data_IF_227279510956
#
_entry.id   IF_227279510956
#
_cell.length_a   1.000
_cell.length_b   1.000
_cell.length_c   1.000
_cell.angle_alpha   90.00
_cell.angle_beta   90.00
_cell.angle_gamma   90.00
#
_symmetry.space_group_name_H-M   'P 1'
#
loop_
_entity.id
_entity.type
_entity.pdbx_description
1 polymer ?
#
# COMPACT_ATOMS: atom_id res chain seq x y z
N UNK A 1 40.82 60.83 29.74
CA UNK A 1 42.38 60.73 30.00
C UNK A 1 42.22 59.41 29.83
N UNK A 2 42.80 58.28 28.13
CA UNK A 2 43.73 58.96 27.89
C UNK A 2 44.77 57.39 28.52
N UNK A 3 45.69 56.86 27.13
CA UNK A 3 46.85 56.02 27.56
C UNK A 3 47.05 54.59 27.97
N UNK A 4 47.22 53.82 27.39
CA UNK A 4 48.18 53.54 26.30
C UNK A 4 48.53 52.35 26.48
N UNK A 5 49.12 51.54 25.19
CA UNK A 5 49.99 50.28 25.29
C UNK A 5 49.97 49.02 25.57
N UNK A 6 49.50 47.91 24.27
CA UNK A 6 50.81 47.42 23.72
C UNK A 6 51.38 46.38 24.40
N UNK A 7 52.62 45.29 23.73
CA UNK A 7 52.33 43.91 23.67
C UNK A 7 52.99 43.25 23.96
N UNK A 8 52.71 41.81 23.95
CA UNK A 8 54.39 41.26 23.61
C UNK A 8 54.09 39.43 23.23
N UNK A 9 54.14 39.33 21.69
CA UNK A 9 54.48 38.27 21.47
C UNK A 9 55.85 37.59 22.14
N UNK A 10 56.05 36.11 22.18
CA UNK A 10 56.97 35.66 21.13
C UNK A 10 56.97 34.25 20.73
N UNK A 11 57.40 34.04 19.07
CA UNK A 11 57.41 33.22 18.49
C UNK A 11 58.51 32.24 18.83
N UNK A 12 57.77 30.76 18.59
CA UNK A 12 58.84 29.56 18.43
C UNK A 12 58.57 28.59 17.42
N UNK A 13 59.53 28.18 16.32
CA UNK A 13 59.22 27.89 14.87
C UNK A 13 59.05 26.18 15.35
N UNK A 14 58.76 25.74 14.35
CA UNK A 14 59.03 24.17 14.08
C UNK A 14 58.00 23.29 13.17
N UNK A 15 58.39 23.22 12.44
CA UNK A 15 57.69 22.17 10.96
C UNK A 15 59.23 21.47 11.01
N UNK A 16 59.50 20.24 10.79
CA UNK A 16 58.78 19.55 9.65
C UNK A 16 58.21 17.95 9.56
N UNK A 17 57.34 17.15 9.17
CA UNK A 17 57.47 16.22 8.08
C UNK A 17 57.79 15.31 8.78
N UNK A 18 56.48 13.71 8.69
CA UNK A 18 56.63 12.23 9.05
C UNK A 18 55.37 12.03 8.49
N UNK A 19 55.18 11.72 7.24
CA UNK A 19 54.26 10.68 6.30
C UNK A 19 54.08 9.22 7.44
N UNK A 20 52.96 8.99 7.28
CA UNK A 20 52.36 7.84 7.81
C UNK A 20 51.08 7.42 7.09
N UNK A 21 50.95 7.16 5.93
CA UNK A 21 49.41 6.52 5.64
C UNK A 21 49.63 4.92 6.37
N UNK A 22 48.54 4.02 5.90
CA UNK A 22 46.92 4.17 5.69
C UNK A 22 45.64 4.14 6.51
N UNK A 23 44.73 4.87 6.54
CA UNK A 23 43.36 4.50 7.14
C UNK A 23 42.24 3.98 6.36
N UNK A 24 41.98 2.35 6.60
CA UNK A 24 41.07 1.84 5.97
C UNK A 24 40.30 1.56 6.76
N UNK A 25 38.97 2.53 6.72
CA UNK A 25 37.83 1.77 7.34
C UNK A 25 36.92 2.22 6.66
N UNK A 26 36.60 1.29 6.20
CA UNK A 26 35.08 0.82 5.12
C UNK A 26 34.13 1.05 6.24
N UNK A 27 33.35 2.24 5.86
CA UNK A 27 32.32 1.55 6.42
C UNK A 27 31.19 1.94 4.93
N UNK A 28 30.90 1.40 4.02
CA UNK A 28 29.85 1.64 2.80
C UNK A 28 28.43 1.76 4.02
N UNK A 29 28.06 2.88 4.17
CA UNK A 29 26.60 3.22 4.61
C UNK A 29 25.46 3.22 3.95
N UNK A 30 25.17 1.87 3.80
CA UNK A 30 24.04 0.98 3.31
C UNK A 30 22.64 1.66 3.56
N UNK A 31 22.20 3.08 2.89
CA UNK A 31 21.40 3.50 2.27
C UNK A 31 20.35 2.86 1.80
N UNK A 32 19.76 1.71 2.75
CA UNK A 32 18.63 0.75 2.61
C UNK A 32 17.61 2.01 1.90
N UNK A 33 17.53 2.07 0.24
CA UNK A 33 16.84 2.34 -0.08
C UNK A 33 15.36 1.33 0.48
N UNK A 34 14.40 1.67 0.62
CA UNK A 34 13.10 1.65 0.90
C UNK A 34 12.36 1.57 -0.49
N UNK A 35 12.79 0.61 -0.96
CA UNK A 35 11.89 -0.05 -2.42
C UNK A 35 10.35 -0.42 -1.92
N UNK A 36 10.18 1.31 -2.74
CA UNK A 36 8.67 1.60 -2.99
C UNK A 36 8.72 0.75 -4.61
N UNK A 37 7.79 -0.26 -3.99
CA UNK A 37 7.26 -0.98 -5.02
C UNK A 37 7.21 -0.16 -6.07
N UNK A 38 7.90 -0.44 -7.39
CA UNK A 38 7.44 0.71 -8.60
C UNK A 38 6.04 -0.18 -9.15
N UNK A 39 5.09 0.80 -9.22
CA UNK A 39 4.12 0.44 -10.10
C UNK A 39 4.48 0.47 -11.42
N UNK A 40 4.20 -1.08 -11.82
CA UNK A 40 4.90 -1.48 -13.23
C UNK A 40 3.88 -0.70 -14.23
N UNK A 41 4.93 -0.33 -15.24
CA UNK A 41 4.56 0.57 -16.19
C UNK A 41 3.69 0.10 -17.03
N UNK A 42 3.05 -0.68 -17.24
CA UNK A 42 1.55 -1.34 -17.66
C UNK A 42 0.23 -0.77 -16.62
N UNK A 43 0.31 -0.03 -15.28
CA UNK A 43 -0.22 0.38 -14.70
C UNK A 43 -0.70 1.95 -14.61
N UNK A 44 -1.31 2.47 -15.89
CA UNK A 44 -1.52 3.80 -15.68
C UNK A 44 -2.88 4.38 -15.21
N UNK A 45 -3.50 5.65 -15.14
CA UNK A 45 -4.27 6.22 -14.17
C UNK A 45 -5.51 5.48 -14.72
N UNK A 46 -5.65 4.89 -15.84
CA UNK A 46 -7.28 4.70 -16.55
C UNK A 46 -6.97 2.76 -16.32
N UNK A 47 -6.03 2.70 -15.77
CA UNK A 47 -6.04 1.27 -15.72
C UNK A 47 -7.29 0.23 -14.81
N UNK A 48 -7.65 -0.31 -14.85
CA UNK A 48 -9.13 -1.47 -14.49
C UNK A 48 -8.75 -2.59 -14.66
N UNK A 49 -8.96 -3.64 -13.40
CA UNK A 49 -9.35 -4.92 -13.59
C UNK A 49 -10.29 -5.35 -13.86
N UNK A 50 -10.55 -5.46 -14.98
CA UNK A 50 -12.08 -5.80 -15.94
C UNK A 50 -12.34 -7.50 -15.36
N UNK A 51 -11.24 -8.79 -15.49
CA UNK A 51 -11.43 -9.55 -15.13
C UNK A 51 -12.01 -10.05 -13.21
N UNK A 52 -11.64 -8.75 -12.59
CA UNK A 52 -12.71 -8.86 -11.38
C UNK A 52 -13.22 -7.80 -11.31
N UNK A 53 -13.77 -7.12 -11.94
CA UNK A 53 -14.80 -6.38 -12.44
C UNK A 53 -16.33 -7.47 -13.25
N UNK A 54 -15.77 -8.25 -14.42
CA UNK A 54 -16.89 -9.27 -14.87
C UNK A 54 -17.31 -10.33 -13.57
N UNK A 55 -16.72 -10.59 -13.46
CA UNK A 55 -15.96 -11.57 -12.40
C UNK A 55 -17.36 -11.24 -11.32
N UNK A 56 -17.18 -10.26 -11.08
CA UNK A 56 -17.56 -9.20 -9.54
C UNK A 56 -19.17 -9.12 -10.17
N UNK A 57 -19.67 -8.44 -11.43
CA UNK A 57 -20.60 -8.44 -11.97
C UNK A 57 -21.64 -10.16 -12.11
N UNK A 58 -21.13 -10.97 -12.34
CA UNK A 58 -21.58 -12.09 -12.84
C UNK A 58 -22.12 -12.69 -11.59
N UNK A 59 -21.06 -13.16 -10.28
CA UNK A 59 -21.46 -13.15 -8.85
C UNK A 59 -22.61 -12.30 -8.39
N UNK A 60 -22.65 -10.83 -8.55
CA UNK A 60 -24.09 -10.18 -8.42
C UNK A 60 -25.41 -10.56 -9.06
N UNK A 61 -25.15 -11.18 -10.53
CA UNK A 61 -26.48 -11.72 -11.14
C UNK A 61 -26.79 -12.74 -10.63
N UNK A 62 -26.01 -13.57 -10.29
CA UNK A 62 -25.67 -15.26 -10.13
C UNK A 62 -25.17 -15.65 -8.81
N UNK A 63 -25.38 -15.18 -7.39
CA UNK A 63 -24.90 -15.75 -6.21
C UNK A 63 -25.30 -16.70 -5.95
N UNK A 64 -23.51 -17.68 -6.25
CA UNK A 64 -23.86 -18.79 -6.45
C UNK A 64 -22.56 -19.42 -6.01
N UNK A 65 -21.59 -20.50 -5.50
CA UNK A 65 -20.85 -21.02 -5.41
C UNK A 65 -19.00 -20.84 -6.52
N UNK A 66 -20.12 -21.19 -7.83
CA UNK A 66 -19.91 -21.40 -9.17
C UNK A 66 -18.95 -19.63 -9.32
N UNK A 67 -19.33 -18.44 -9.13
CA UNK A 67 -19.36 -17.21 -9.31
C UNK A 67 -18.68 -16.74 -8.48
N UNK A 68 -18.46 -17.48 -6.93
CA UNK A 68 -18.07 -16.76 -5.94
C UNK A 68 -16.51 -17.25 -6.20
N UNK A 69 -16.32 -18.83 -6.52
CA UNK A 69 -14.88 -19.55 -6.99
C UNK A 69 -14.56 -18.54 -8.06
N UNK A 70 -14.89 -18.37 -8.89
CA UNK A 70 -14.87 -17.35 -10.38
C UNK A 70 -14.04 -15.94 -9.80
N UNK A 71 -14.81 -15.07 -9.00
CA UNK A 71 -14.31 -13.91 -8.70
C UNK A 71 -13.29 -13.97 -7.52
N UNK A 72 -13.08 -15.27 -6.46
CA UNK A 72 -11.83 -15.23 -5.71
C UNK A 72 -10.59 -15.70 -6.61
N UNK A 73 -10.88 -16.54 -7.76
CA UNK A 73 -9.61 -16.87 -8.86
C UNK A 73 -8.99 -15.74 -9.54
N UNK A 74 -10.24 -14.43 -9.95
CA UNK A 74 -10.36 -13.42 -10.72
C UNK A 74 -9.28 -12.88 -9.45
N UNK A 75 -9.73 -12.40 -8.37
CA UNK A 75 -8.79 -11.69 -7.33
C UNK A 75 -7.52 -12.07 -7.23
N UNK A 76 -7.18 -13.01 -7.65
CA UNK A 76 -5.40 -13.45 -7.86
C UNK A 76 -4.59 -12.47 -8.92
N UNK A 77 -5.53 -11.77 -9.41
CA UNK A 77 -4.27 -11.46 -11.03
C UNK A 77 -4.69 -10.15 -11.12
N UNK A 78 -3.69 -9.61 -11.60
CA UNK A 78 -3.72 -8.26 -11.66
C UNK A 78 -3.35 -7.42 -10.72
N UNK A 79 -3.89 -6.11 -10.58
CA UNK A 79 -3.68 -4.91 -9.87
C UNK A 79 -4.72 -4.73 -9.30
N UNK A 80 -4.87 -4.26 -8.16
CA UNK A 80 -6.24 -3.65 -7.62
C UNK A 80 -5.86 -1.87 -6.23
N UNK A 81 -6.56 -1.17 -6.23
CA UNK A 81 -6.30 -0.53 -5.82
C UNK A 81 -6.84 0.07 -4.41
N UNK A 82 -6.35 0.92 -3.43
CA UNK A 82 -6.23 1.26 -2.54
C UNK A 82 -6.39 2.55 -1.91
N UNK A 83 -7.60 2.65 -1.19
CA UNK A 83 -7.54 4.30 -0.93
C UNK A 83 -6.22 4.53 0.43
N UNK A 84 -5.26 5.40 0.33
CA UNK A 84 -4.38 5.67 0.83
C UNK A 84 -4.60 7.45 1.49
N UNK A 85 -5.97 7.92 1.18
CA UNK A 85 -5.84 9.70 1.45
C UNK A 85 -5.76 9.38 3.01
N UNK A 86 -5.15 10.68 3.28
CA UNK A 86 -5.18 11.35 4.85
C UNK A 86 -3.79 10.88 5.71
N UNK A 87 -3.24 10.52 5.05
CA UNK A 87 -1.89 9.60 6.01
C UNK A 87 -0.39 9.99 5.26
N UNK A 88 0.28 11.40 6.22
CA UNK A 88 1.73 10.90 6.14
C UNK A 88 1.76 11.10 7.81
N UNK A 89 2.05 10.00 8.46
CA UNK A 89 2.82 9.63 9.25
C UNK A 89 4.22 10.09 9.30
N UNK A 90 4.77 11.25 10.28
CA UNK A 90 6.22 11.82 10.16
C UNK A 90 7.13 10.07 9.97
N UNK A 91 6.49 9.51 10.84
CA UNK A 91 7.05 7.69 10.90
C UNK A 91 6.54 6.57 10.34
N UNK A 92 5.94 6.54 9.70
CA UNK A 92 4.50 5.24 9.22
C UNK A 92 4.33 5.09 7.67
N UNK A 93 4.83 5.85 6.73
CA UNK A 93 4.20 6.08 5.68
C UNK A 93 2.96 6.22 5.89
N UNK A 94 2.47 5.97 4.24
CA UNK A 94 0.70 5.77 3.38
C UNK A 94 0.47 5.04 4.36
N UNK A 95 -0.24 5.02 4.71
CA UNK A 95 -1.49 4.13 5.81
C UNK A 95 -2.70 4.33 4.79
N UNK A 96 -3.43 2.89 4.71
CA UNK A 96 -4.44 2.67 4.21
C UNK A 96 -5.61 2.84 4.54
N UNK A 97 -6.80 3.19 4.26
CA UNK A 97 -8.01 4.08 4.70
C UNK A 97 -8.56 2.96 4.80
N UNK A 98 -10.04 3.13 6.10
CA UNK A 98 -10.40 1.83 6.91
C UNK A 98 -11.66 2.60 6.73
N UNK A 99 -13.03 1.62 6.30
CA UNK A 99 -13.84 1.92 6.27
C UNK A 99 -14.59 1.24 7.98
N UNK A 100 -15.71 1.94 8.95
CA UNK A 100 -16.27 1.25 10.11
C UNK A 100 -17.64 0.35 9.26
N UNK A 101 -17.69 -0.90 10.13
CA UNK A 101 -19.10 -1.33 9.90
C UNK A 101 -20.00 -0.43 10.65
N UNK A 102 -21.69 -0.82 10.80
CA UNK A 102 -22.21 -0.37 11.67
C UNK A 102 -22.20 -0.73 12.75
N UNK A 103 -21.50 -2.24 13.03
CA UNK A 103 -20.97 -2.61 14.31
C UNK A 103 -19.87 -1.95 14.84
N UNK A 104 -18.72 -0.98 14.20
CA UNK A 104 -17.98 -0.38 14.54
C UNK A 104 -16.79 -1.50 14.05
N UNK A 105 -17.00 -2.45 13.49
CA UNK A 105 -15.58 -3.04 13.22
C UNK A 105 -14.84 -2.79 11.29
N UNK A 106 -13.63 -3.02 11.59
CA UNK A 106 -12.60 -2.21 10.17
C UNK A 106 -13.06 -3.17 8.97
N UNK A 107 -13.59 -2.50 7.94
CA UNK A 107 -13.28 -3.12 6.71
C UNK A 107 -12.42 -2.62 5.55
N UNK A 108 -11.97 -2.96 4.77
CA UNK A 108 -10.60 -3.15 4.06
C UNK A 108 -11.89 -2.26 2.53
N UNK A 109 -11.70 -0.89 2.23
CA UNK A 109 -12.38 -1.09 1.08
C UNK A 109 -10.69 -1.13 -0.33
N UNK A 110 -11.49 -1.57 -0.85
CA UNK A 110 -10.67 -2.16 -2.08
C UNK A 110 -11.67 -1.99 -3.68
N UNK A 111 -10.64 -1.74 -4.95
CA UNK A 111 -10.78 -1.03 -5.77
C UNK A 111 -10.44 -1.55 -7.18
N UNK A 112 -11.30 -1.71 -8.27
CA UNK A 112 -10.35 -2.66 -9.49
C UNK A 112 -9.91 -1.19 -10.02
N UNK A 113 -10.00 -0.28 -9.75
CA UNK A 113 -9.71 1.07 -10.69
C UNK A 113 -9.63 2.36 -9.96
N UNK A 114 -8.77 3.69 -10.24
CA UNK A 114 -8.86 4.35 -9.85
C UNK A 114 -10.15 4.96 -10.45
N UNK A 115 -11.06 5.24 -11.16
CA UNK A 115 -12.67 5.47 -11.20
C UNK A 115 -13.24 5.12 -10.35
N UNK A 116 -13.49 4.17 -9.91
CA UNK A 116 -14.24 3.44 -9.08
C UNK A 116 -13.76 4.51 -7.20
N UNK A 117 -12.24 4.36 -7.26
CA UNK A 117 -11.64 4.88 -6.22
C UNK A 117 -12.40 6.68 -5.98
N UNK A 118 -12.62 7.38 -7.36
CA UNK A 118 -12.66 8.37 -7.67
C UNK A 118 -14.25 9.47 -7.37
N UNK A 119 -15.23 8.19 -7.67
CA UNK A 119 -16.34 8.31 -7.51
C UNK A 119 -16.90 7.92 -6.23
N UNK A 120 -16.39 7.35 -5.36
CA UNK A 120 -16.67 7.27 -3.95
C UNK A 120 -16.61 8.83 -3.09
N UNK A 121 -16.28 9.91 -3.75
CA UNK A 121 -15.78 10.99 -3.08
C UNK A 121 -16.56 12.35 -4.13
N UNK A 122 -16.81 12.98 -3.42
CA UNK A 122 -17.38 14.05 -3.99
C UNK A 122 -16.95 14.77 -4.87
N UNK A 123 -17.20 15.38 -6.18
CA UNK A 123 -16.38 16.04 -7.16
C UNK A 123 -15.57 17.10 -6.52
N UNK A 124 -16.33 17.83 -5.25
CA UNK A 124 -15.24 19.10 -4.78
C UNK A 124 -13.89 18.49 -3.78
N UNK A 125 -13.74 17.44 -3.59
CA UNK A 125 -12.59 16.51 -2.68
C UNK A 125 -11.57 15.54 -3.32
N UNK A 126 -11.90 15.42 -4.79
CA UNK A 126 -11.43 14.57 -5.54
C UNK A 126 -9.35 14.97 -5.57
N UNK A 127 -9.23 16.00 -5.29
CA UNK A 127 -7.73 16.18 -5.23
C UNK A 127 -7.16 15.77 -4.38
N UNK A 128 -8.15 15.68 -3.16
CA UNK A 128 -7.49 15.36 -2.13
C UNK A 128 -7.24 13.80 -1.42
N UNK A 129 -7.68 13.12 -2.65
CA UNK A 129 -8.18 12.03 -3.25
C UNK A 129 -7.00 11.09 -3.31
N UNK A 130 -5.57 10.01 -2.75
CA UNK A 130 -4.84 9.58 -3.06
C UNK A 130 -5.19 7.92 -3.51
N UNK A 131 -4.70 7.05 -4.31
CA UNK A 131 -4.89 6.17 -4.38
C UNK A 131 -3.65 5.33 -4.68
N UNK A 132 -3.17 4.00 -3.72
CA UNK A 132 -1.95 3.49 -4.56
C UNK A 132 -2.60 2.13 -5.10
N UNK A 133 -2.20 1.91 -6.48
CA UNK A 133 -2.31 0.33 -7.12
C UNK A 133 -1.28 -0.39 -7.05
N UNK A 134 -1.55 -1.54 -6.68
CA UNK A 134 -1.09 -2.50 -5.94
C UNK A 134 -0.89 -3.47 -6.67
N UNK A 135 -0.07 -4.98 -6.53
CA UNK A 135 -0.51 -6.63 -7.24
C UNK A 135 -1.33 -7.03 -6.35
N UNK A 136 -2.90 -7.27 -6.90
CA UNK A 136 -3.85 -8.17 -6.25
C UNK A 136 -3.59 -8.78 -5.34
N UNK A 137 -1.93 -9.49 -5.01
CA UNK A 137 -2.01 -10.38 -3.58
C UNK A 137 -1.11 -9.72 -3.06
N UNK A 138 -0.76 -8.49 -2.79
CA UNK A 138 -0.50 -7.55 -2.05
C UNK A 138 -1.65 -6.84 -1.49
N UNK A 139 -2.75 -6.31 -2.18
CA UNK A 139 -4.01 -5.64 -1.83
C UNK A 139 -4.66 -6.99 -0.91
N UNK A 140 -4.61 -7.75 -1.18
CA UNK A 140 -5.49 -8.86 -0.91
C UNK A 140 -4.72 -8.71 0.74
N UNK A 141 -3.61 -8.92 0.38
CA UNK A 141 -2.79 -9.59 2.12
C UNK A 141 -2.81 -8.14 2.79
N UNK A 142 -3.09 -7.19 2.58
CA UNK A 142 -3.45 -5.92 3.86
C UNK A 142 -4.48 -6.59 4.84
N UNK A 143 -5.78 -7.65 4.00
CA UNK A 143 -6.25 -8.11 5.05
C UNK A 143 -5.82 -8.82 6.35
N UNK A 144 -4.86 -9.44 5.87
CA UNK A 144 -4.32 -10.29 7.27
C UNK A 144 -3.77 -9.89 8.31
N UNK A 145 -3.62 -8.29 8.08
CA UNK A 145 -3.65 -7.82 9.74
C UNK A 145 -4.91 -7.20 10.45
N UNK A 146 -4.64 -7.28 11.56
CA UNK A 146 -5.19 -7.82 12.84
C UNK A 146 -6.49 -6.77 13.13
N UNK A 147 -6.84 -6.03 12.26
CA UNK A 147 -7.97 -5.12 12.28
C UNK A 147 -9.24 -5.22 11.32
N UNK A 148 -8.78 -5.59 10.42
CA UNK A 148 -10.12 -5.81 9.67
C UNK A 148 -10.56 -7.22 9.80
N UNK A 149 -11.87 -7.18 9.37
CA UNK A 149 -12.80 -8.21 9.22
C UNK A 149 -13.52 -8.33 7.73
N UNK A 150 -13.61 -7.45 6.86
CA UNK A 150 -14.11 -7.76 6.06
C UNK A 150 -13.27 -6.85 4.81
N UNK A 151 -13.29 -7.06 3.37
CA UNK A 151 -12.93 -6.27 2.93
C UNK A 151 -14.54 -5.46 1.69
N UNK A 152 -14.55 -4.41 1.45
CA UNK A 152 -15.52 -3.94 0.45
C UNK A 152 -14.97 -3.82 -0.86
N UNK A 153 -15.69 -3.99 -1.87
CA UNK A 153 -14.98 -3.97 -3.21
C UNK A 153 -16.16 -2.97 -3.94
N UNK A 154 -15.53 -2.01 -4.98
CA UNK A 154 -16.56 -1.25 -5.46
C UNK A 154 -17.26 -0.67 -5.07
N UNK A 155 -17.24 0.29 -4.36
CA UNK A 155 -18.16 0.94 -3.09
C UNK A 155 -18.99 1.65 -3.96
N UNK A 156 -18.64 2.04 -5.09
CA UNK A 156 -19.00 3.00 -5.58
C UNK A 156 -20.75 2.46 -6.61
N UNK A 157 -20.02 1.28 -7.84
CA UNK A 157 -21.00 0.58 -8.53
C UNK A 157 -21.07 -0.65 -7.91
N UNK A 158 -20.70 -1.56 -7.23
CA UNK A 158 -20.97 -2.76 -6.67
C UNK A 158 -20.81 -3.08 -4.99
N UNK A 159 -20.33 -2.53 -4.25
CA UNK A 159 -20.25 -2.68 -2.74
C UNK A 159 -20.04 -3.92 -2.14
N UNK A 160 -19.66 -5.13 -2.93
CA UNK A 160 -19.97 -6.00 -2.24
C UNK A 160 -19.16 -6.14 -0.98
N UNK A 161 -19.45 -6.47 0.13
CA UNK A 161 -18.47 -6.71 1.43
C UNK A 161 -18.17 -8.15 1.50
N UNK A 162 -16.99 -8.32 1.85
CA UNK A 162 -16.73 -10.39 1.58
C UNK A 162 -15.88 -10.51 2.90
N UNK A 163 -16.60 -11.35 3.67
CA UNK A 163 -16.09 -11.82 4.89
C UNK A 163 -14.21 -11.94 4.96
N UNK A 164 -13.20 -11.72 6.03
CA UNK A 164 -11.91 -11.78 5.70
C UNK A 164 -11.32 -13.42 5.54
N UNK A 165 -12.32 -14.47 6.04
CA UNK A 165 -12.30 -15.57 5.78
C UNK A 165 -11.91 -16.16 4.31
N UNK A 166 -13.24 -15.87 3.47
CA UNK A 166 -13.11 -15.76 1.91
C UNK A 166 -11.81 -15.16 0.91
N UNK A 167 -11.50 -13.60 1.52
CA UNK A 167 -10.37 -13.43 0.86
C UNK A 167 -9.14 -13.94 1.25
N UNK A 168 -9.41 -14.12 2.46
CA UNK A 168 -7.84 -15.85 2.72
C UNK A 168 -7.31 -16.47 1.53
N UNK A 169 -9.02 -17.25 1.71
CA UNK A 169 -8.42 -17.98 0.27
C UNK A 169 -8.03 -17.39 -0.81
N UNK A 170 -8.52 -16.35 -1.74
CA UNK A 170 -7.61 -15.89 -2.58
C UNK A 170 -6.56 -15.41 -2.43
N UNK A 171 -6.08 -14.63 -1.40
CA UNK A 171 -4.82 -14.48 -1.38
C UNK A 171 -3.92 -15.62 -1.24
N UNK A 172 -4.21 -17.05 -0.99
CA UNK A 172 -3.38 -17.95 -0.94
C UNK A 172 -3.26 -18.41 -2.22
N UNK A 173 -2.82 -19.94 -2.15
CA UNK A 173 -1.85 -20.49 -3.46
C UNK A 173 -3.25 -21.69 -3.71
N UNK A 174 -3.57 -22.49 -2.67
CA UNK A 174 -4.51 -23.46 -3.33
C UNK A 174 -6.14 -22.72 -4.32
N UNK A 175 -6.20 -23.76 -5.47
CA UNK A 175 -7.34 -23.47 -6.28
C UNK A 175 -8.80 -23.25 -5.01
N UNK A 176 -9.13 -22.41 -5.79
CA UNK A 176 -10.54 -21.87 -5.23
C UNK A 176 -11.58 -22.64 -5.86
N UNK A 177 -12.35 -23.30 -5.62
CA UNK A 177 -13.35 -24.40 -6.20
C UNK A 177 -14.63 -24.11 -5.60
N UNK A 178 -15.59 -24.16 -6.17
CA UNK A 178 -17.27 -24.59 -5.71
C UNK A 178 -17.49 -25.36 -4.72
N UNK A 179 -16.63 -26.63 -4.71
CA UNK A 179 -16.90 -27.64 -3.91
C UNK A 179 -16.13 -27.05 -2.21
N UNK A 180 -14.85 -26.49 -2.41
CA UNK A 180 -14.06 -25.85 -1.61
C UNK A 180 -14.87 -25.04 -0.70
N UNK A 181 -15.41 -23.94 -1.40
CA UNK A 181 -16.47 -22.92 -0.69
C UNK A 181 -17.57 -23.70 -0.25
N UNK A 182 -18.39 -24.53 -0.65
CA UNK A 182 -19.45 -25.43 -0.03
C UNK A 182 -18.66 -25.89 1.29
N UNK A 183 -17.95 -26.66 1.03
CA UNK A 183 -17.12 -27.23 2.28
C UNK A 183 -17.11 -25.96 3.60
N UNK A 184 -17.14 -25.17 3.18
CA UNK A 184 -16.68 -24.05 4.53
C UNK A 184 -18.12 -23.37 4.85
N UNK A 185 -19.20 -23.90 5.12
CA UNK A 185 -20.66 -23.68 5.72
C UNK A 185 -20.66 -24.19 6.88
#
# INVERSE_FOLDING_TARGET
>A
MARDDAPQTPETPGTPDASAAPGNSEQPGASAHAEHPQIPDDVHADYANEGVREALRALQQTPDYTHLAAFLEALRHGYLVVDVTGAPSKRKGHRVRTIRSTTGQLVLPLFTSMDELRAVVPAGRRDELRGAVMPAREALALITSDRFVAAEFDKASAALVMLRKYIALAAGDESVTAETLEALR
#
